data_IF_275000647598
#
_entry.id   IF_275000647598
#
_cell.length_a   1.000
_cell.length_b   1.000
_cell.length_c   1.000
_cell.angle_alpha   90.00
_cell.angle_beta   90.00
_cell.angle_gamma   90.00
#
_symmetry.space_group_name_H-M   'P 1'
#
loop_
_entity.id
_entity.type
_entity.pdbx_description
1 polymer ?
#
# COMPACT_ATOMS: atom_id res chain seq x y z
N UNK A 1 -41.80 -40.66 -33.28
CA UNK A 1 -42.62 -40.30 -34.83
C UNK A 1 -41.97 -38.60 -35.26
N UNK A 2 -41.62 -39.26 -36.39
CA UNK A 2 -41.66 -38.37 -37.75
C UNK A 2 -42.55 -36.65 -37.72
N UNK A 3 -42.48 -36.43 -39.26
CA UNK A 3 -41.31 -35.82 -40.01
C UNK A 3 -40.93 -34.03 -39.92
N UNK A 4 -40.07 -33.43 -40.04
CA UNK A 4 -39.96 -32.62 -41.54
C UNK A 4 -40.52 -31.63 -42.29
N UNK A 5 -40.12 -30.90 -42.18
CA UNK A 5 -40.25 -30.20 -44.03
C UNK A 5 -39.11 -28.94 -43.98
N UNK A 6 -38.35 -29.58 -45.14
CA UNK A 6 -37.73 -28.32 -45.72
C UNK A 6 -38.64 -27.47 -47.03
N UNK A 7 -38.02 -26.31 -47.04
CA UNK A 7 -38.04 -25.62 -48.60
C UNK A 7 -36.93 -24.45 -48.92
N UNK A 8 -36.74 -25.37 -49.90
CA UNK A 8 -35.99 -24.13 -50.76
C UNK A 8 -36.05 -23.19 -51.51
N UNK A 9 -35.17 -22.53 -52.41
CA UNK A 9 -35.80 -21.49 -53.49
C UNK A 9 -35.96 -20.57 -53.22
N UNK A 10 -35.23 -19.46 -54.00
CA UNK A 10 -34.48 -19.14 -55.41
C UNK A 10 -33.06 -18.32 -55.45
N UNK A 11 -32.51 -18.64 -55.94
CA UNK A 11 -31.20 -18.11 -57.22
C UNK A 11 -31.90 -16.48 -57.53
N UNK A 12 -30.91 -15.48 -57.58
CA UNK A 12 -31.69 -14.57 -58.68
C UNK A 12 -29.73 -13.97 -58.83
N UNK A 13 -29.41 -13.70 -59.75
CA UNK A 13 -27.97 -13.09 -60.32
C UNK A 13 -28.30 -12.08 -61.46
N UNK A 14 -27.92 -10.86 -61.54
CA UNK A 14 -28.11 -9.89 -62.47
C UNK A 14 -27.05 -8.91 -62.48
N UNK A 15 -25.90 -9.66 -63.65
CA UNK A 15 -24.52 -8.62 -64.06
C UNK A 15 -24.89 -7.34 -64.45
N UNK A 16 -23.86 -6.91 -64.35
CA UNK A 16 -23.25 -5.62 -65.63
C UNK A 16 -23.36 -4.48 -65.11
N UNK A 17 -22.12 -3.28 -64.39
CA UNK A 17 -21.86 -2.73 -66.01
C UNK A 17 -20.66 -1.72 -65.43
N UNK A 18 -19.59 -2.50 -65.90
CA UNK A 18 -18.08 -1.62 -66.07
C UNK A 18 -18.27 -0.08 -66.73
N UNK A 19 -17.88 1.18 -65.45
CA UNK A 19 -17.52 2.33 -66.44
C UNK A 19 -16.25 2.46 -65.90
N UNK A 20 -15.61 2.37 -66.86
CA UNK A 20 -13.85 3.32 -66.97
C UNK A 20 -13.94 4.75 -66.81
N UNK A 21 -13.56 5.23 -65.63
CA UNK A 21 -14.00 6.88 -65.46
C UNK A 21 -12.63 7.30 -64.91
N UNK A 22 -11.51 7.90 -65.45
CA UNK A 22 -10.76 8.74 -65.12
C UNK A 22 -10.07 9.86 -64.02
N UNK A 23 -9.00 9.29 -63.76
CA UNK A 23 -7.72 10.47 -63.05
C UNK A 23 -8.80 11.50 -62.38
N UNK A 24 -8.70 11.89 -60.97
CA UNK A 24 -9.04 13.00 -60.15
C UNK A 24 -8.30 12.81 -58.50
N UNK A 25 -7.17 13.87 -58.62
CA UNK A 25 -6.39 13.66 -57.55
C UNK A 25 -7.29 14.08 -56.38
N UNK A 26 -7.60 13.59 -55.44
CA UNK A 26 -8.66 13.83 -54.21
C UNK A 26 -7.93 14.16 -53.34
N UNK A 27 -7.26 14.45 -52.58
CA UNK A 27 -7.04 14.24 -51.13
C UNK A 27 -8.11 14.02 -50.33
N UNK A 28 -7.81 12.61 -50.04
CA UNK A 28 -8.26 11.59 -48.62
C UNK A 28 -7.89 12.66 -47.55
N UNK A 29 -8.15 12.79 -46.67
CA UNK A 29 -8.12 13.71 -45.48
C UNK A 29 -8.63 12.17 -44.74
N UNK A 30 -7.57 11.73 -43.95
CA UNK A 30 -7.25 10.60 -42.90
C UNK A 30 -8.20 11.73 -41.93
N UNK A 31 -9.17 11.19 -41.78
CA UNK A 31 -9.74 11.49 -40.52
C UNK A 31 -8.92 10.58 -39.26
N UNK A 32 -7.74 10.86 -39.02
CA UNK A 32 -6.91 10.67 -37.77
C UNK A 32 -8.01 10.69 -36.72
N UNK A 33 -8.19 9.71 -36.23
CA UNK A 33 -8.91 9.47 -34.61
C UNK A 33 -7.71 10.51 -33.89
N UNK A 34 -8.68 11.25 -33.04
CA UNK A 34 -8.07 11.93 -32.02
C UNK A 34 -7.05 10.93 -31.38
N UNK A 35 -5.40 11.10 -31.62
CA UNK A 35 -4.60 10.05 -30.61
C UNK A 35 -5.16 10.18 -29.95
N UNK A 36 -5.10 9.85 -28.78
CA UNK A 36 -4.71 9.87 -27.17
C UNK A 36 -3.14 10.14 -26.92
N UNK A 37 -3.07 11.27 -26.79
CA UNK A 37 -2.09 12.23 -26.38
C UNK A 37 -1.08 11.06 -25.90
N UNK A 38 0.00 10.42 -26.75
CA UNK A 38 1.39 9.53 -26.08
C UNK A 38 1.52 10.09 -24.66
N UNK A 39 1.41 9.21 -23.91
CA UNK A 39 2.06 9.97 -22.50
C UNK A 39 3.73 9.13 -22.08
N UNK A 40 4.07 10.28 -21.88
CA UNK A 40 5.64 10.51 -21.58
C UNK A 40 6.12 10.42 -20.39
N UNK A 41 6.71 9.36 -20.11
CA UNK A 41 7.05 9.36 -18.46
C UNK A 41 8.53 10.34 -18.00
N UNK A 42 7.89 10.54 -17.01
CA UNK A 42 8.85 11.62 -16.32
C UNK A 42 10.71 11.19 -16.47
N UNK A 43 10.99 9.59 -15.88
CA UNK A 43 11.50 8.77 -16.16
C UNK A 43 12.02 7.78 -16.72
N UNK A 44 13.67 7.74 -16.74
CA UNK A 44 14.08 6.05 -17.55
C UNK A 44 14.65 5.02 -16.54
N UNK A 45 13.75 3.80 -16.84
CA UNK A 45 13.99 2.87 -16.02
C UNK A 45 13.23 1.63 -16.59
N UNK A 46 13.58 0.26 -16.40
CA UNK A 46 13.09 -0.90 -16.86
C UNK A 46 11.81 -1.27 -15.18
N UNK A 47 11.13 -1.84 -15.99
CA UNK A 47 10.26 -2.88 -15.29
C UNK A 47 10.30 -4.37 -15.36
N UNK A 48 9.36 -5.13 -14.60
CA UNK A 48 9.58 -6.51 -14.89
C UNK A 48 9.21 -6.70 -15.58
N UNK A 49 7.76 -6.25 -15.85
CA UNK A 49 7.15 -6.27 -17.71
C UNK A 49 7.10 -4.55 -18.42
N UNK A 50 7.25 -4.60 -19.43
CA UNK A 50 7.47 -3.24 -20.09
C UNK A 50 5.72 -2.60 -20.07
N UNK A 51 6.40 -1.59 -19.88
CA UNK A 51 4.92 -0.83 -19.58
C UNK A 51 3.87 -0.56 -18.23
N UNK A 52 4.10 -1.78 -17.63
CA UNK A 52 3.48 -2.48 -15.97
C UNK A 52 4.34 -1.83 -15.27
N UNK A 53 3.96 -1.74 -13.69
CA UNK A 53 4.24 -2.07 -12.12
C UNK A 53 3.71 -2.85 -11.64
N UNK A 54 4.86 -4.04 -11.57
CA UNK A 54 4.16 -5.24 -11.40
C UNK A 54 4.81 -5.19 -9.52
N UNK A 55 3.22 -4.88 -8.64
CA UNK A 55 3.16 -4.85 -7.23
C UNK A 55 3.17 -6.00 -6.07
N UNK A 56 4.07 -6.69 -5.52
CA UNK A 56 3.83 -7.28 -4.82
C UNK A 56 3.05 -6.84 -3.41
N UNK A 57 1.91 -7.57 -3.10
CA UNK A 57 1.01 -6.93 -2.38
C UNK A 57 1.41 -7.84 -1.26
N UNK A 58 1.25 -7.50 0.26
CA UNK A 58 1.17 -8.08 1.16
C UNK A 58 -0.24 -7.35 1.70
N UNK A 59 -1.33 -8.00 1.85
CA UNK A 59 -2.70 -7.08 2.47
C UNK A 59 -2.30 -6.49 3.50
N UNK A 60 -2.05 -4.98 3.37
CA UNK A 60 -2.91 -4.14 4.89
C UNK A 60 -3.40 -2.96 5.08
N UNK A 61 -4.74 -3.13 5.52
CA UNK A 61 -5.66 -2.00 5.68
C UNK A 61 -5.43 -0.82 6.93
N UNK A 62 -5.25 0.36 6.37
CA UNK A 62 -5.55 0.84 5.13
C UNK A 62 -4.18 1.42 4.64
N UNK A 63 -3.39 0.52 4.25
CA UNK A 63 -1.89 0.90 3.77
C UNK A 63 -2.41 0.57 2.30
N UNK A 64 -2.16 -0.73 2.08
CA UNK A 64 -2.49 -1.32 0.56
C UNK A 64 -3.24 -2.40 0.78
N UNK A 65 -4.20 -2.93 0.02
CA UNK A 65 -4.97 -3.83 -0.01
C UNK A 65 -5.37 -3.80 -1.77
N UNK A 66 -6.33 -5.11 -2.02
CA UNK A 66 -7.29 -4.45 -3.46
C UNK A 66 -8.69 -4.54 -3.01
N UNK A 67 -9.28 -3.52 -3.78
CA UNK A 67 -10.83 -3.88 -4.18
C UNK A 67 -11.40 -4.95 -4.51
N UNK A 68 -12.82 -5.26 -4.67
CA UNK A 68 -13.30 -6.46 -5.50
C UNK A 68 -13.30 -6.61 -6.90
N UNK A 69 -12.71 -5.43 -7.51
CA UNK A 69 -12.10 -5.26 -8.74
C UNK A 69 -10.41 -5.96 -9.50
N UNK A 70 -9.85 -6.25 -7.80
CA UNK A 70 -8.81 -6.10 -8.07
C UNK A 70 -7.63 -5.39 -7.71
N UNK A 71 -8.32 -3.95 -7.96
CA UNK A 71 -7.44 -2.96 -7.82
C UNK A 71 -7.09 -2.74 -6.91
N UNK A 72 -5.48 -2.00 -6.93
CA UNK A 72 -4.56 -1.41 -5.52
C UNK A 72 -5.96 -0.08 -5.04
N UNK A 73 -5.81 -0.64 -4.00
CA UNK A 73 -6.45 0.91 -3.48
C UNK A 73 -5.73 1.00 -1.81
N UNK A 74 -6.14 1.92 -0.97
CA UNK A 74 -5.08 2.39 0.02
C UNK A 74 -4.27 3.03 -0.08
N UNK A 75 -3.53 3.74 0.99
CA UNK A 75 -2.95 5.38 1.02
C UNK A 75 -1.86 4.60 0.05
N UNK A 76 -0.94 3.42 -0.01
CA UNK A 76 0.21 3.10 -0.93
C UNK A 76 -0.44 3.00 -2.25
N UNK A 77 -1.83 2.35 -2.61
CA UNK A 77 -2.61 2.17 -3.75
C UNK A 77 -3.12 3.65 -4.41
N UNK A 78 -3.28 4.84 -3.69
CA UNK A 78 -3.69 5.81 -4.48
C UNK A 78 -2.29 7.06 -4.73
N UNK A 79 -1.01 6.78 -3.68
CA UNK A 79 0.21 7.50 -4.58
C UNK A 79 0.80 6.26 -5.33
N UNK A 80 0.60 5.15 -5.46
CA UNK A 80 1.53 4.72 -6.85
C UNK A 80 0.47 4.78 -7.95
N UNK A 81 -1.03 5.11 -7.98
CA UNK A 81 -1.77 5.53 -8.94
C UNK A 81 -1.18 6.70 -9.71
N UNK A 82 -0.87 7.76 -8.94
CA UNK A 82 0.06 9.22 -9.09
C UNK A 82 1.08 9.10 -10.14
N UNK A 83 1.67 8.01 -9.12
CA UNK A 83 2.92 7.58 -10.19
C UNK A 83 2.88 6.93 -11.34
N UNK A 84 2.02 6.00 -11.19
CA UNK A 84 1.86 5.34 -12.78
C UNK A 84 1.06 5.90 -13.65
N UNK A 85 0.72 7.17 -13.45
CA UNK A 85 -0.12 7.81 -14.17
C UNK A 85 1.54 9.02 -15.09
N UNK A 86 2.44 9.23 -13.85
CA UNK A 86 3.49 10.26 -14.40
C UNK A 86 4.35 9.50 -15.18
N UNK A 87 4.72 8.01 -14.86
CA UNK A 87 5.66 6.96 -15.60
C UNK A 87 4.68 6.45 -16.75
N UNK A 88 3.65 6.53 -16.93
CA UNK A 88 2.86 6.26 -18.12
C UNK A 88 2.93 4.27 -17.70
N UNK A 89 2.84 3.90 -16.67
CA UNK A 89 2.72 2.67 -16.28
C UNK A 89 1.09 2.26 -15.86
N UNK A 90 1.20 1.04 -16.12
CA UNK A 90 -0.44 0.00 -15.77
C UNK A 90 0.39 -0.52 -14.18
N UNK A 91 -0.68 -0.81 -13.17
CA UNK A 91 -0.08 -0.82 -11.83
C UNK A 91 -0.92 -2.09 -11.91
N UNK A 92 0.31 -3.49 -11.81
CA UNK A 92 -0.37 -5.42 -11.93
C UNK A 92 0.09 -5.32 -10.17
N UNK A 93 -1.41 -5.93 -9.74
CA UNK A 93 -0.67 -6.65 -8.24
C UNK A 93 -0.67 -7.97 -8.64
N UNK A 94 0.53 -8.86 -7.44
CA UNK A 94 1.10 -9.92 -7.27
C UNK A 94 0.35 -10.02 -5.97
N UNK A 95 -0.61 -10.89 -5.73
CA UNK A 95 -1.20 -10.61 -4.40
C UNK A 95 -0.21 -11.95 -3.97
N UNK A 96 0.47 -11.77 -2.32
CA UNK A 96 1.57 -12.91 -2.06
C UNK A 96 0.82 -13.57 -0.52
N UNK A 97 -0.02 -12.66 -0.14
CA UNK A 97 -0.80 -12.96 1.36
C UNK A 97 0.20 -13.36 2.09
N UNK A 98 1.25 -12.72 2.27
CA UNK A 98 2.16 -12.90 3.56
C UNK A 98 3.55 -11.51 3.23
N UNK A 99 3.84 -11.04 4.59
CA UNK A 99 4.42 -10.26 4.04
C UNK A 99 5.87 -10.99 4.24
N UNK A 100 6.23 -12.44 4.29
CA UNK A 100 7.58 -13.34 3.73
C UNK A 100 7.96 -13.28 3.03
N UNK A 101 6.82 -13.56 1.43
CA UNK A 101 6.93 -13.78 0.38
C UNK A 101 7.41 -12.21 -0.23
N UNK A 102 6.97 -11.26 0.14
CA UNK A 102 7.11 -9.85 -0.32
C UNK A 102 8.44 -9.71 -1.18
N UNK A 103 9.38 -9.88 -0.37
CA UNK A 103 10.80 -9.49 -0.40
C UNK A 103 11.53 -10.54 -1.16
N UNK A 104 11.31 -11.73 -1.39
CA UNK A 104 11.74 -12.95 -2.30
C UNK A 104 10.93 -12.92 -3.37
N UNK A 105 9.90 -11.95 -4.07
CA UNK A 105 9.52 -12.03 -5.18
C UNK A 105 10.14 -10.63 -6.01
N UNK A 106 10.47 -9.61 -5.09
CA UNK A 106 11.21 -8.30 -5.48
C UNK A 106 12.61 -8.61 -5.99
N UNK A 107 13.44 -9.55 -5.34
CA UNK A 107 14.96 -10.03 -5.07
C UNK A 107 14.83 -11.18 -6.44
N UNK A 108 13.94 -11.84 -6.79
CA UNK A 108 13.72 -12.39 -7.68
C UNK A 108 13.00 -12.66 -9.17
N UNK A 109 13.08 -10.80 -9.17
CA UNK A 109 12.36 -10.29 -10.36
C UNK A 109 11.25 -10.20 -10.96
N UNK A 110 10.38 -11.37 -9.95
CA UNK A 110 9.07 -11.28 -10.29
C UNK A 110 8.00 -9.98 -9.54
N UNK A 111 8.49 -9.10 -9.28
CA UNK A 111 8.06 -7.98 -8.68
C UNK A 111 9.02 -6.87 -9.22
N UNK A 112 8.24 -5.62 -8.95
CA UNK A 112 9.36 -3.99 -9.45
C UNK A 112 9.32 -3.61 -7.69
N UNK A 113 7.96 -3.91 -7.01
CA UNK A 113 8.12 -3.50 -5.73
C UNK A 113 7.35 -3.92 -5.16
N UNK A 114 7.26 -3.90 -3.63
CA UNK A 114 6.55 -4.18 -2.33
C UNK A 114 5.98 -3.57 -1.78
N UNK A 115 4.92 -3.77 -1.10
CA UNK A 115 3.76 -2.43 -0.98
C UNK A 115 2.85 -3.40 0.42
N UNK A 116 2.35 -2.60 1.23
CA UNK A 116 1.42 -2.80 2.32
C UNK A 116 2.22 -2.07 3.93
N UNK A 117 2.60 -1.25 3.39
CA UNK A 117 3.37 -0.85 5.24
C UNK A 117 4.98 -1.65 5.68
N UNK A 118 5.67 -1.71 4.25
CA UNK A 118 7.07 -2.39 4.93
C UNK A 118 7.93 -1.33 4.99
N UNK A 119 7.86 -1.73 6.67
CA UNK A 119 8.95 -0.72 7.14
C UNK A 119 10.88 -0.87 6.68
N UNK A 120 11.36 0.00 6.56
CA UNK A 120 12.94 0.21 6.68
C UNK A 120 13.57 -0.20 7.75
N UNK A 121 13.92 -1.45 7.53
CA UNK A 121 15.03 -2.69 8.16
C UNK A 121 16.51 -3.35 7.65
N UNK A 122 17.35 -2.90 8.90
CA UNK A 122 18.47 -3.36 8.33
C UNK A 122 18.79 -4.13 8.02
N UNK A 123 17.97 -5.19 7.93
CA UNK A 123 17.62 -6.67 7.19
C UNK A 123 17.12 -6.74 5.97
N UNK A 124 16.00 -5.69 5.45
CA UNK A 124 15.72 -5.64 4.38
C UNK A 124 16.73 -4.84 3.80
N UNK A 125 17.19 -3.97 4.04
CA UNK A 125 18.24 -3.19 3.26
C UNK A 125 19.71 -3.86 3.14
N UNK A 126 19.99 -5.13 3.21
CA UNK A 126 20.83 -5.79 3.37
C UNK A 126 20.64 -6.44 2.22
N UNK A 127 19.18 -7.13 1.58
CA UNK A 127 19.10 -7.75 0.58
C UNK A 127 17.85 -6.72 -0.83
N UNK A 128 17.73 -5.83 -0.44
CA UNK A 128 16.95 -5.01 -1.48
C UNK A 128 17.39 -3.43 -1.00
N UNK A 129 17.31 -2.70 -2.20
CA UNK A 129 17.41 -1.04 -1.78
C UNK A 129 15.82 -0.78 -1.90
N UNK A 130 16.08 0.25 -0.36
CA UNK A 130 15.16 0.67 0.15
C UNK A 130 14.69 2.23 -0.62
N UNK A 131 13.24 2.57 -1.01
CA UNK A 131 13.09 4.08 -1.68
C UNK A 131 13.52 5.19 -0.32
N UNK A 132 13.38 6.27 -0.22
CA UNK A 132 13.34 7.03 0.77
C UNK A 132 11.78 7.19 1.25
N UNK A 133 11.83 6.87 2.22
CA UNK A 133 10.67 6.99 3.44
C UNK A 133 9.21 7.65 3.17
N UNK A 134 8.40 6.70 2.94
CA UNK A 134 7.08 7.71 2.50
C UNK A 134 6.30 8.35 4.05
N UNK A 135 5.97 7.59 4.72
CA UNK A 135 5.64 8.34 6.06
C UNK A 135 5.32 7.32 6.95
N UNK A 136 5.50 7.44 7.81
CA UNK A 136 5.38 6.75 9.10
C UNK A 136 4.76 6.52 9.93
N UNK A 137 4.77 5.00 10.87
CA UNK A 137 3.84 4.60 11.23
C UNK A 137 3.89 4.10 12.84
N UNK A 138 3.53 5.07 13.31
CA UNK A 138 3.82 5.26 15.02
C UNK A 138 3.38 4.50 16.04
N UNK A 139 3.55 3.90 17.08
CA UNK A 139 3.28 3.45 18.30
C UNK A 139 2.12 4.02 18.59
N UNK A 140 1.00 3.24 18.65
CA UNK A 140 -0.13 4.08 19.81
C UNK A 140 -0.71 2.96 21.09
N UNK A 141 -0.83 3.83 21.97
CA UNK A 141 -1.36 3.46 22.78
C UNK A 141 -3.05 3.63 23.11
N UNK A 142 -3.68 2.46 22.87
CA UNK A 142 -5.08 2.36 23.15
C UNK A 142 -5.58 2.30 24.04
N UNK A 143 -6.81 2.95 24.67
CA UNK A 143 -7.40 2.92 25.95
C UNK A 143 -8.78 3.28 26.24
N UNK A 144 -9.54 2.86 26.90
CA UNK A 144 -10.41 3.85 27.55
C UNK A 144 -10.68 4.70 27.41
N UNK A 145 -11.00 5.94 26.98
CA UNK A 145 -11.15 6.99 26.42
C UNK A 145 -9.47 7.63 26.38
N UNK A 146 -9.03 6.93 25.78
CA UNK A 146 -7.32 7.49 25.95
C UNK A 146 -6.49 8.01 27.26
N UNK A 147 -7.07 7.26 28.40
CA UNK A 147 -6.45 8.03 29.21
C UNK A 147 -5.15 7.39 29.52
N UNK A 148 -4.64 6.21 29.23
CA UNK A 148 -3.57 5.79 29.42
C UNK A 148 -2.45 7.00 28.04
N UNK A 149 -1.87 7.61 28.50
CA UNK A 149 -0.89 8.58 27.51
C UNK A 149 0.64 8.23 27.39
N UNK A 150 0.99 7.45 28.19
CA UNK A 150 2.26 7.43 27.85
C UNK A 150 3.48 6.15 28.66
N UNK A 151 4.20 5.28 27.92
CA UNK A 151 4.69 4.34 28.41
C UNK A 151 5.18 4.46 30.19
N UNK A 152 5.47 5.42 30.58
CA UNK A 152 5.97 5.36 31.87
C UNK A 152 4.43 5.37 32.82
N UNK A 153 3.61 5.10 32.18
CA UNK A 153 2.20 5.55 33.06
C UNK A 153 1.65 4.39 33.13
N UNK A 154 2.00 2.84 32.07
CA UNK A 154 2.17 1.47 31.76
C UNK A 154 2.87 0.98 33.05
N UNK A 155 3.97 0.92 33.48
CA UNK A 155 4.89 0.94 34.25
C UNK A 155 4.61 1.66 36.15
N UNK A 156 4.38 3.05 36.11
CA UNK A 156 4.38 3.38 37.25
C UNK A 156 3.03 2.66 38.13
N UNK A 157 2.18 2.33 36.89
CA UNK A 157 0.62 2.37 37.78
C UNK A 157 0.24 0.80 37.39
N UNK A 158 1.62 0.06 36.78
CA UNK A 158 1.36 -1.22 37.09
C UNK A 158 0.31 -1.81 36.27
N UNK A 159 -0.04 -1.01 34.50
CA UNK A 159 -1.24 -1.42 33.83
C UNK A 159 -1.38 -2.72 32.96
N UNK A 160 -1.89 -3.66 32.79
CA UNK A 160 -2.22 -4.49 31.91
C UNK A 160 -2.28 -4.61 30.20
N UNK A 161 -1.06 -4.26 29.49
CA UNK A 161 -1.27 -4.10 28.16
C UNK A 161 -1.20 -5.67 27.76
N UNK A 162 -2.24 -5.49 26.34
CA UNK A 162 -2.28 -6.61 24.89
C UNK A 162 -1.34 -5.39 23.93
N UNK A 163 -0.60 -6.41 22.66
CA UNK A 163 -0.44 -6.49 21.80
C UNK A 163 -0.67 -7.82 21.09
N UNK A 164 -0.55 -7.63 19.57
CA UNK A 164 -0.75 -8.39 18.78
C UNK A 164 0.98 -8.96 18.24
N UNK A 165 1.09 -10.67 18.20
CA UNK A 165 2.44 -11.25 18.31
C UNK A 165 3.15 -11.10 16.83
N UNK A 166 4.33 -10.32 16.73
CA UNK A 166 5.27 -9.69 15.41
C UNK A 166 5.10 -8.64 15.34
N UNK A 167 4.65 -7.76 16.70
CA UNK A 167 4.92 -6.16 16.78
C UNK A 167 6.14 -6.21 17.38
N UNK A 168 6.98 -4.90 16.28
CA UNK A 168 8.12 -4.37 16.67
C UNK A 168 8.70 -3.45 18.14
N UNK A 169 7.58 -3.88 18.87
CA UNK A 169 7.50 -3.37 20.39
C UNK A 169 7.64 -4.24 21.23
N UNK A 170 7.40 -5.51 20.54
CA UNK A 170 6.79 -6.49 21.49
C UNK A 170 7.71 -7.09 22.81
N UNK A 171 9.23 -7.30 22.41
CA UNK A 171 10.41 -7.80 23.21
C UNK A 171 10.49 -6.73 23.99
N UNK A 172 10.62 -5.48 23.91
CA UNK A 172 10.96 -4.19 24.78
C UNK A 172 9.78 -4.21 25.78
N UNK A 173 8.39 -4.40 25.19
CA UNK A 173 7.09 -4.30 26.51
C UNK A 173 6.79 -5.63 26.82
N UNK A 174 7.77 -6.42 26.81
CA UNK A 174 7.81 -7.78 27.86
C UNK A 174 8.94 -7.68 28.45
N UNK A 175 9.85 -7.18 28.15
CA UNK A 175 11.17 -6.83 29.14
C UNK A 175 10.21 -5.75 30.53
N UNK A 176 9.85 -4.93 29.76
CA UNK A 176 9.27 -3.77 30.38
C UNK A 176 8.23 -4.08 31.49
N UNK A 177 7.57 -4.94 31.14
CA UNK A 177 5.92 -4.81 31.79
C UNK A 177 6.07 -6.65 32.21
N UNK A 178 6.84 -7.59 32.04
CA UNK A 178 6.57 -8.93 32.32
C UNK A 178 5.04 -9.64 32.24
N UNK A 179 4.89 -9.79 33.30
CA UNK A 179 3.13 -10.58 32.99
C UNK A 179 2.16 -9.31 32.50
N UNK A 180 2.48 -8.19 32.93
CA UNK A 180 1.73 -7.33 32.83
C UNK A 180 1.34 -7.36 30.81
N UNK A 181 2.60 -7.71 30.06
CA UNK A 181 2.35 -7.53 29.10
C UNK A 181 1.94 -8.86 28.38
N UNK A 182 0.62 -8.70 27.47
CA UNK A 182 0.15 -9.94 27.20
C UNK A 182 -0.18 -9.84 24.95
N UNK A 183 0.42 -11.04 24.77
CA UNK A 183 0.26 -10.91 23.32
C UNK A 183 -0.87 -11.90 22.92
N UNK A 184 -1.01 -11.40 21.87
CA UNK A 184 -2.76 -12.14 20.93
C UNK A 184 -2.70 -12.43 19.95
N UNK A 185 -2.88 -13.26 19.29
CA UNK A 185 -2.99 -14.14 17.70
C UNK A 185 -3.60 -12.71 17.10
N UNK A 186 -4.49 -11.86 17.42
CA UNK A 186 -4.56 -11.10 16.63
C UNK A 186 -5.27 -9.25 17.29
N UNK A 187 -5.00 -8.59 16.85
CA UNK A 187 -5.69 -6.88 17.48
C UNK A 187 -6.82 -7.05 18.24
N UNK A 188 -7.79 -7.52 16.94
CA UNK A 188 -9.29 -7.78 17.88
C UNK A 188 -9.63 -8.33 18.67
N UNK A 189 -8.52 -9.56 19.28
CA UNK A 189 -9.04 -10.01 20.26
C UNK A 189 -8.41 -8.97 21.82
N UNK A 190 -7.10 -8.56 20.82
CA UNK A 190 -6.96 -7.89 22.42
C UNK A 190 -7.97 -6.43 22.68
N UNK A 191 -8.55 -6.19 21.60
CA UNK A 191 -9.59 -5.06 21.71
C UNK A 191 -10.50 -5.48 22.71
N UNK A 192 -11.04 -6.97 22.21
CA UNK A 192 -11.76 -7.12 23.18
C UNK A 192 -11.93 -7.22 24.47
N UNK A 193 -10.52 -7.59 25.20
CA UNK A 193 -10.05 -7.74 26.21
C UNK A 193 -10.35 -6.30 27.09
N UNK A 194 -9.85 -5.40 25.97
CA UNK A 194 -9.79 -4.05 26.77
C UNK A 194 -11.07 -3.46 27.08
N UNK A 195 -11.74 -3.73 25.66
CA UNK A 195 -13.53 -3.60 26.68
C UNK A 195 -14.18 -4.14 27.23
N UNK A 196 -13.61 -5.33 27.79
CA UNK A 196 -14.17 -6.19 28.85
C UNK A 196 -13.64 -5.58 29.86
N UNK A 197 -12.14 -5.06 29.77
CA UNK A 197 -12.10 -4.62 31.23
C UNK A 197 -10.44 -5.59 31.70
N UNK A 198 -10.36 -6.68 31.24
CA UNK A 198 -8.98 -7.37 31.37
C UNK A 198 -7.62 -6.77 31.11
N UNK A 199 -7.74 -5.89 30.09
CA UNK A 199 -6.67 -4.94 30.03
C UNK A 199 -7.20 -3.52 30.21
N UNK A 200 -5.94 -2.90 30.43
CA UNK A 200 -5.88 -1.14 30.98
C UNK A 200 -5.26 -0.28 29.10
N UNK A 201 -4.68 -1.19 28.42
CA UNK A 201 -4.23 -0.63 26.93
C UNK A 201 -4.12 -2.25 25.96
N UNK A 202 -4.20 -1.33 24.86
CA UNK A 202 -3.12 -2.01 24.00
C UNK A 202 -2.45 -1.18 23.18
N UNK A 203 -0.96 -1.65 23.17
CA UNK A 203 -0.72 -1.77 22.03
C UNK A 203 -0.67 -1.76 20.61
N UNK A 204 -0.71 -0.84 19.32
CA UNK A 204 -0.54 -1.19 17.96
C UNK A 204 -0.06 0.06 17.32
N UNK A 205 -0.31 -0.19 15.72
CA UNK A 205 0.27 0.87 15.13
C UNK A 205 -0.58 1.95 14.97
N UNK A 206 -0.32 3.19 14.36
CA UNK A 206 -1.23 4.38 14.29
C UNK A 206 -2.01 3.88 12.83
N UNK A 207 -1.86 3.09 11.82
CA UNK A 207 -2.48 2.11 10.97
C UNK A 207 -3.44 1.24 11.34
N UNK A 208 -2.86 0.66 11.97
CA UNK A 208 -3.54 -0.53 12.85
C UNK A 208 -4.93 0.19 13.49
N UNK A 209 -4.18 0.98 14.72
CA UNK A 209 -5.21 1.78 15.16
C UNK A 209 -6.84 2.37 14.55
N UNK A 210 -6.70 3.17 13.24
CA UNK A 210 -7.77 3.64 12.62
C UNK A 210 -9.04 2.63 12.25
N UNK A 211 -7.76 1.40 11.23
CA UNK A 211 -8.57 0.35 11.03
C UNK A 211 -9.32 -0.64 11.89
N UNK A 212 -8.90 -0.90 13.34
CA UNK A 212 -9.18 -1.86 14.06
C UNK A 212 -10.90 -1.03 14.97
N UNK A 213 -10.16 0.44 15.64
CA UNK A 213 -11.19 0.92 15.99
C UNK A 213 -12.27 0.93 15.43
N UNK A 214 -12.51 1.47 14.27
CA UNK A 214 -13.56 2.17 13.40
C UNK A 214 -15.00 0.97 14.18
N UNK A 215 -15.37 2.02 14.71
CA UNK A 215 -17.40 1.70 14.76
C UNK A 215 -17.02 0.98 16.69
N UNK A 216 -15.58 1.23 17.00
CA UNK A 216 -15.41 0.37 18.27
C UNK A 216 -15.74 2.00 19.92
N UNK A 217 -16.92 2.08 19.72
CA UNK A 217 -16.89 3.28 21.26
C UNK A 217 -16.42 3.37 22.06
N UNK A 218 -15.67 4.42 22.52
CA UNK A 218 -15.51 4.42 24.47
C UNK A 218 -13.99 3.82 24.07
N UNK A 219 -13.05 4.08 23.09
CA UNK A 219 -11.69 3.55 23.24
C UNK A 219 -10.87 5.17 21.96
N UNK A 220 -9.70 4.90 22.85
CA UNK A 220 -9.23 6.24 21.92
C UNK A 220 -7.60 6.03 22.01
N UNK A 221 -6.42 5.94 20.64
CA UNK A 221 -5.50 5.65 20.90
C UNK A 221 -4.62 7.49 21.47
N UNK A 222 -3.71 7.18 21.34
CA UNK A 222 -2.61 8.44 21.93
C UNK A 222 -1.53 7.68 21.42
N UNK A 223 -0.65 8.90 20.72
CA UNK A 223 1.18 8.23 20.29
C UNK A 223 1.84 8.42 21.36
N UNK A 224 2.32 7.91 22.41
CA UNK A 224 3.24 8.48 23.38
C UNK A 224 4.29 9.06 23.39
N UNK A 225 4.99 9.92 23.96
CA UNK A 225 6.22 10.53 24.34
C UNK A 225 7.18 9.49 24.07
N UNK A 226 7.78 9.74 23.58
CA UNK A 226 9.58 8.98 22.71
C UNK A 226 9.87 8.21 24.22
N UNK A 227 10.50 7.13 24.91
CA UNK A 227 10.53 6.26 26.22
C UNK A 227 11.56 5.29 25.48
N UNK A 228 13.40 5.73 25.49
CA UNK A 228 14.12 4.84 25.15
C UNK A 228 13.94 3.22 25.69
N UNK A 229 13.24 2.96 26.60
CA UNK A 229 13.27 1.44 26.74
C UNK A 229 12.16 0.90 25.98
N UNK A 230 11.78 1.74 25.12
CA UNK A 230 10.94 0.77 24.01
C UNK A 230 11.43 1.74 22.45
N UNK A 231 12.06 0.68 21.35
CA UNK A 231 12.54 1.70 20.69
C UNK A 231 11.73 2.03 19.96
N UNK A 232 10.79 1.45 19.28
CA UNK A 232 9.73 1.69 18.29
C UNK A 232 8.80 2.95 18.55
N UNK A 233 8.93 3.69 19.82
CA UNK A 233 8.18 5.25 20.26
C UNK A 233 9.61 5.99 20.25
N UNK A 234 10.61 5.71 20.11
CA UNK A 234 11.76 6.82 19.28
C UNK A 234 12.04 6.85 17.91
N UNK A 235 11.98 6.27 17.24
CA UNK A 235 12.12 5.63 16.32
C UNK A 235 11.21 5.01 15.50
N UNK A 236 10.08 5.36 14.85
CA UNK A 236 8.69 5.10 14.07
C UNK A 236 9.31 3.99 12.82
N UNK A 237 8.07 3.32 12.70
CA UNK A 237 8.53 2.72 11.48
C UNK A 237 8.38 3.38 10.20
N UNK A 238 8.94 3.40 9.29
CA UNK A 238 9.07 4.32 8.20
C UNK A 238 8.36 3.46 7.06
N UNK A 239 7.43 4.05 6.23
CA UNK A 239 6.89 2.68 5.12
C UNK A 239 7.45 3.24 3.62
N UNK A 240 8.17 1.88 3.20
CA UNK A 240 9.20 2.13 2.38
C UNK A 240 8.74 1.34 0.72
N UNK A 241 9.52 1.52 -0.42
CA UNK A 241 9.06 0.28 -1.78
C UNK A 241 10.28 -0.12 -1.73
N UNK A 242 10.65 -1.40 -1.23
CA UNK A 242 11.82 -2.06 -2.14
C UNK A 242 11.55 -2.80 -3.00
N UNK A 243 12.77 -2.07 -3.82
CA UNK A 243 12.83 -2.73 -5.03
C UNK A 243 14.45 -3.70 -4.86
N UNK A 244 14.30 -4.31 -6.54
CA UNK A 244 15.61 -5.00 -6.88
C UNK A 244 17.39 -4.25 -6.63
N UNK A 245 17.82 -4.55 -5.82
CA UNK A 245 19.22 -4.03 -5.96
C UNK A 245 20.15 -4.13 -7.46
N UNK A 246 19.26 -4.60 -8.50
CA UNK A 246 19.81 -4.93 -10.03
C UNK A 246 19.42 -3.19 -10.75
N UNK A 247 18.48 -2.60 -10.02
CA UNK A 247 17.77 -2.06 -10.86
C UNK A 247 17.60 -0.35 -9.85
N UNK A 248 18.59 0.64 -10.09
CA UNK A 248 18.66 1.65 -9.10
C UNK A 248 17.71 2.44 -10.10
N UNK A 249 17.86 2.17 -10.99
CA UNK A 249 17.39 3.58 -12.00
C UNK A 249 15.58 3.31 -11.44
N UNK A 250 15.29 2.62 -11.28
CA UNK A 250 13.55 2.22 -10.71
C UNK A 250 13.58 3.23 -9.32
N UNK A 251 14.32 3.21 -8.54
CA UNK A 251 15.14 3.66 -7.29
C UNK A 251 15.02 4.74 -6.91
N UNK A 252 15.82 5.21 -8.25
CA UNK A 252 15.79 6.68 -8.49
C UNK A 252 14.91 7.25 -8.43
N UNK A 253 14.02 7.18 -9.49
CA UNK A 253 13.17 7.39 -10.09
C UNK A 253 11.53 7.85 -8.97
N UNK A 254 11.43 6.38 -8.46
CA UNK A 254 10.53 6.36 -7.67
C UNK A 254 10.99 7.81 -6.33
N UNK A 255 12.03 7.77 -5.99
CA UNK A 255 12.30 8.61 -4.92
C UNK A 255 12.20 9.91 -5.18
N UNK A 256 12.47 10.87 -6.50
CA UNK A 256 11.87 11.65 -7.25
C UNK A 256 10.49 11.86 -7.21
N UNK A 257 9.52 10.79 -7.61
CA UNK A 257 8.60 11.00 -7.29
C UNK A 257 8.01 10.82 -5.45
N UNK A 258 8.34 10.22 -5.01
CA UNK A 258 8.04 10.44 -3.80
C UNK A 258 8.18 11.93 -3.10
N UNK A 259 8.96 12.29 -3.51
CA UNK A 259 9.65 13.86 -2.94
C UNK A 259 8.50 14.93 -3.99
N UNK A 260 8.06 14.53 -5.07
CA UNK A 260 6.79 15.54 -5.66
C UNK A 260 5.84 14.59 -4.76
N UNK A 261 5.50 14.25 -4.69
CA UNK A 261 4.28 13.27 -3.70
C UNK A 261 4.34 14.11 -2.58
N UNK A 262 5.12 14.18 -1.70
CA UNK A 262 5.11 14.96 -0.45
C UNK A 262 5.10 16.20 -0.75
N UNK A 263 6.31 17.16 -1.71
CA UNK A 263 5.78 18.29 -1.76
C UNK A 263 4.28 18.95 -2.44
N UNK A 264 3.97 18.39 -3.04
CA UNK A 264 2.49 18.31 -3.47
C UNK A 264 1.43 18.10 -2.21
N UNK A 265 1.77 17.93 -1.15
CA UNK A 265 0.82 17.26 -0.11
C UNK A 265 -0.14 15.80 -0.26
N UNK A 266 0.38 15.31 -1.46
CA UNK A 266 -0.66 14.27 -1.86
C UNK A 266 -0.01 13.19 -0.77
N UNK A 267 1.03 13.12 0.13
CA UNK A 267 0.75 11.80 0.87
C UNK A 267 0.02 12.43 1.98
N UNK A 268 -0.26 13.46 2.60
CA UNK A 268 -0.59 14.34 3.56
C UNK A 268 -2.54 14.07 3.24
N UNK A 269 -2.63 14.23 2.10
CA UNK A 269 -3.86 13.91 1.47
C UNK A 269 -4.60 12.34 1.71
N UNK A 270 -3.45 11.55 1.05
CA UNK A 270 -4.15 9.97 0.99
C UNK A 270 -3.91 9.39 2.62
N UNK A 271 -3.34 10.08 3.11
CA UNK A 271 -3.35 9.57 4.87
C UNK A 271 -4.67 10.12 5.39
N UNK A 272 -5.15 11.59 5.40
CA UNK A 272 -6.52 11.82 5.55
C UNK A 272 -7.51 12.06 4.93
N UNK A 273 -7.70 10.99 3.53
CA UNK A 273 -8.71 9.97 2.94
C UNK A 273 -8.63 8.82 3.81
N UNK A 274 -7.96 8.28 4.61
CA UNK A 274 -8.24 7.66 5.93
C UNK A 274 -8.35 7.51 7.08
N UNK A 275 -8.33 8.96 7.37
CA UNK A 275 -8.59 9.21 8.88
C UNK A 275 -7.67 9.57 9.80
N UNK A 276 -6.46 9.23 9.16
CA UNK A 276 -4.67 9.06 9.95
C UNK A 276 -4.66 10.79 10.09
N UNK A 277 -3.48 10.95 11.18
CA UNK A 277 -2.96 11.99 11.68
C UNK A 277 -2.35 12.49 10.26
N UNK A 278 -2.38 13.83 9.98
CA UNK A 278 -1.32 14.70 8.55
C UNK A 278 0.27 14.20 8.70
N UNK A 279 0.42 14.40 10.58
CA UNK A 279 1.57 14.66 11.24
C UNK A 279 2.63 13.55 9.99
N UNK A 280 1.78 12.28 10.37
CA UNK A 280 2.61 10.84 9.72
C UNK A 280 3.22 11.00 8.48
N UNK A 281 2.92 11.93 7.72
CA UNK A 281 3.25 12.66 6.25
C UNK A 281 4.71 13.07 6.41
N UNK A 282 5.33 13.12 7.76
CA UNK A 282 6.46 13.87 7.77
C UNK A 282 7.25 12.19 8.26
N UNK A 283 7.87 11.65 8.08
CA UNK A 283 8.51 10.31 8.25
C UNK A 283 9.72 10.92 8.91
N UNK A 284 10.18 12.06 8.88
CA UNK A 284 12.01 12.56 9.82
C UNK A 284 12.89 12.35 8.87
N UNK A 285 14.16 12.05 9.46
CA UNK A 285 15.28 11.75 8.74
C UNK A 285 15.31 9.92 8.32
N UNK A 286 15.76 9.84 7.26
CA UNK A 286 15.73 8.22 6.99
C UNK A 286 16.54 7.49 7.79
N UNK A 287 15.61 6.31 9.13
CA UNK A 287 16.57 5.38 9.85
C UNK A 287 15.72 4.03 9.35
N UNK A 288 16.74 3.02 9.61
CA UNK A 288 16.44 1.77 9.69
C UNK A 288 16.26 0.93 11.33
N UNK A 289 15.22 -0.07 11.37
CA UNK A 289 14.94 -0.74 12.08
C UNK A 289 15.83 -1.68 12.33
#
# INVERSE_FOLDING_TARGET
MKPAKLSAVALAAVMAAVTLGACGSGDSASTAGAGAAECTPRHQFSTVSEGELTVALAPYEPAAYTDSSGNLVGIEGELLRQIAEWECLEIKVLPLGSYAATIPAVQSGRADITVGDIYRTAERAAVTTLTDPIYKDALEIVSKGGTVTSIQQLVSDNLRLGGSTGGLWDDDFQKLLGDNFKLYQTFQDAVQDLQAGRLDAVVMSSLGYNALTAGVSGVAGVMPPADSRVTASTAPGQATWPTNNSNPELTTALNADISELRSSGAITEALEKYDLDPELADPGEPNLL
#
